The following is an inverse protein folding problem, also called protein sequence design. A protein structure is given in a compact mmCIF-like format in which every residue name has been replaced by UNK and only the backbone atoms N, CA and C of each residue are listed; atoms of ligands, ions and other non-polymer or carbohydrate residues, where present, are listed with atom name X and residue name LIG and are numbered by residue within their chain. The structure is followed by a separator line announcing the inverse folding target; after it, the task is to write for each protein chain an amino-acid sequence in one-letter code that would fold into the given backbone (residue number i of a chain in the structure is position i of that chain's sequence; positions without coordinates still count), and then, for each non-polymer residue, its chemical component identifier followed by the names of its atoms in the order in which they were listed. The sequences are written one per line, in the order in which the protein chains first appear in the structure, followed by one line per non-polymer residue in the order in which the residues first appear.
data_IF_125356987915
#
_entry.id   IF_125356987915
#
_cell.length_a   1.000
_cell.length_b   1.000
_cell.length_c   1.000
_cell.angle_alpha   90.00
_cell.angle_beta   90.00
_cell.angle_gamma   90.00
#
_symmetry.space_group_name_H-M   'P 1'
#
loop_
_entity.id
_entity.type
_entity.pdbx_description
1 polymer ?
#
# COMPACT_ATOMS: atom_id res chain seq x y z
N UNK A 1 -84.85 -26.69 36.55
CA UNK A 1 -83.68 -25.95 35.38
C UNK A 1 -83.86 -24.80 35.52
N UNK A 2 -82.47 -24.08 36.16
CA UNK A 2 -81.31 -23.75 35.12
C UNK A 2 -82.16 -22.33 34.38
N UNK A 3 -81.24 -21.36 34.54
CA UNK A 3 -79.68 -20.53 34.74
C UNK A 3 -79.54 -19.33 35.26
N UNK A 4 -79.03 -19.06 36.29
CA UNK A 4 -78.26 -17.46 36.40
C UNK A 4 -77.84 -16.79 35.37
N UNK A 5 -78.42 -15.48 34.90
CA UNK A 5 -77.29 -14.35 34.19
C UNK A 5 -77.22 -13.10 35.03
N UNK A 6 -75.59 -12.68 35.62
CA UNK A 6 -75.04 -12.03 36.17
C UNK A 6 -75.19 -10.31 35.57
N UNK A 7 -74.89 -9.47 36.04
CA UNK A 7 -74.27 -8.02 36.09
C UNK A 7 -73.33 -7.97 35.30
N UNK A 8 -72.86 -7.05 34.36
CA UNK A 8 -71.60 -6.47 34.16
C UNK A 8 -71.58 -4.96 34.69
N UNK A 9 -71.00 -4.45 35.39
CA UNK A 9 -70.02 -3.44 35.57
C UNK A 9 -68.85 -3.24 34.48
N UNK A 10 -68.76 -2.33 33.88
CA UNK A 10 -67.72 -1.86 33.23
C UNK A 10 -66.72 -1.33 33.74
N UNK A 11 -65.43 -1.66 34.48
CA UNK A 11 -64.06 -0.94 34.80
C UNK A 11 -63.64 -0.42 33.76
N UNK A 12 -63.30 0.80 33.49
CA UNK A 12 -62.51 0.93 32.82
C UNK A 12 -61.00 0.83 33.54
N UNK A 13 -60.33 0.20 32.50
CA UNK A 13 -59.00 -0.25 32.93
C UNK A 13 -58.18 0.77 32.01
N UNK A 14 -57.74 2.13 32.88
CA UNK A 14 -56.46 2.96 32.04
C UNK A 14 -55.27 1.85 31.88
N UNK A 15 -54.82 1.82 31.40
CA UNK A 15 -53.69 1.14 30.87
C UNK A 15 -52.63 2.67 30.88
N UNK A 16 -51.47 2.40 31.89
CA UNK A 16 -50.24 3.33 31.17
C UNK A 16 -49.54 3.39 29.95
N UNK A 17 -49.65 4.38 29.81
CA UNK A 17 -49.22 4.69 28.11
C UNK A 17 -47.63 4.40 28.35
N UNK A 18 -46.74 2.75 28.15
CA UNK A 18 -45.55 2.92 28.14
C UNK A 18 -44.99 4.03 26.92
N UNK A 19 -44.30 4.95 27.58
CA UNK A 19 -44.01 5.85 26.03
C UNK A 19 -42.38 5.17 26.34
N UNK A 20 -42.61 4.47 24.74
CA UNK A 20 -41.23 3.96 24.10
C UNK A 20 -40.55 5.37 23.69
N UNK A 21 -39.30 5.09 24.41
CA UNK A 21 -37.62 5.83 24.09
C UNK A 21 -37.51 5.33 22.81
N UNK A 22 -38.34 5.59 21.72
CA UNK A 22 -38.00 5.41 20.55
C UNK A 22 -37.91 6.80 19.35
N UNK A 23 -36.73 7.48 19.69
CA UNK A 23 -36.02 8.10 19.48
C UNK A 23 -34.10 8.81 19.48
N UNK A 24 -33.40 7.47 19.81
CA UNK A 24 -32.28 7.22 20.13
C UNK A 24 -31.13 6.20 19.93
N UNK A 25 -31.85 5.06 18.92
CA UNK A 25 -31.55 4.08 18.64
C UNK A 25 -30.41 3.80 17.07
N UNK A 26 -31.45 4.41 16.18
CA UNK A 26 -30.65 4.84 15.10
C UNK A 26 -29.26 5.58 14.96
N UNK A 27 -29.48 6.40 15.34
CA UNK A 27 -28.25 7.10 15.78
C UNK A 27 -27.06 7.07 16.27
N UNK A 28 -27.41 5.98 17.55
CA UNK A 28 -26.25 5.21 17.94
C UNK A 28 -25.51 3.92 17.27
N UNK A 29 -26.65 3.56 16.79
CA UNK A 29 -25.81 2.22 15.51
C UNK A 29 -25.53 2.83 14.60
N UNK A 30 -25.90 3.92 13.95
CA UNK A 30 -25.08 4.39 12.50
C UNK A 30 -23.60 4.81 13.43
N UNK A 31 -23.57 5.50 14.13
CA UNK A 31 -22.45 6.06 14.57
C UNK A 31 -21.35 4.78 14.78
N UNK A 32 -21.49 3.88 15.70
CA UNK A 32 -20.89 2.92 16.11
C UNK A 32 -20.78 2.06 14.88
N UNK A 33 -21.47 1.86 14.00
CA UNK A 33 -21.22 1.42 12.04
C UNK A 33 -19.97 2.32 11.71
N UNK A 34 -20.57 3.60 11.56
CA UNK A 34 -19.56 3.95 11.41
C UNK A 34 -18.14 4.73 11.80
N UNK A 35 -17.85 4.17 13.01
CA UNK A 35 -16.33 4.23 13.91
C UNK A 35 -15.85 2.59 13.44
N UNK A 36 -16.86 1.27 13.58
CA UNK A 36 -16.42 0.53 12.81
C UNK A 36 -15.88 0.84 11.29
N UNK A 37 -16.57 0.92 10.66
CA UNK A 37 -15.85 0.91 9.46
C UNK A 37 -15.00 1.63 9.23
N UNK A 38 -14.74 2.92 9.15
CA UNK A 38 -13.12 3.75 9.84
C UNK A 38 -12.04 2.85 10.34
N UNK A 39 -12.52 2.20 11.14
CA UNK A 39 -11.29 1.58 11.96
C UNK A 39 -10.88 0.84 11.10
N UNK A 40 -12.14 -0.40 10.95
CA UNK A 40 -11.57 -1.67 9.48
C UNK A 40 -10.89 -0.65 8.10
N UNK A 41 -11.00 0.48 7.57
CA UNK A 41 -10.23 0.85 6.83
C UNK A 41 -9.04 0.94 6.90
N UNK A 42 -8.82 2.11 8.55
CA UNK A 42 -7.31 1.96 8.93
C UNK A 42 -6.57 1.19 8.83
N UNK A 43 -7.13 -0.18 9.16
CA UNK A 43 -6.50 -1.15 9.51
C UNK A 43 -5.43 -2.11 8.17
N UNK A 44 -6.57 -1.75 7.37
CA UNK A 44 -6.60 -2.66 5.67
C UNK A 44 -4.89 -1.37 5.02
N UNK A 45 -5.25 -0.31 5.13
CA UNK A 45 -4.61 0.53 4.53
C UNK A 45 -3.33 0.54 5.31
N UNK A 46 -3.38 0.29 6.99
CA UNK A 46 -1.81 0.09 7.64
C UNK A 46 -0.94 -1.35 7.42
N UNK A 47 -1.94 -2.18 7.44
CA UNK A 47 -1.49 -3.37 6.79
C UNK A 47 -0.67 -3.76 5.38
N UNK A 48 -1.69 -2.81 4.29
CA UNK A 48 -0.84 -2.69 2.99
C UNK A 48 0.05 -2.14 3.01
N UNK A 49 0.34 -0.91 3.71
CA UNK A 49 1.39 -0.46 3.95
C UNK A 49 2.36 -1.09 4.23
N UNK A 50 2.14 -1.95 5.31
CA UNK A 50 3.52 -2.61 6.22
C UNK A 50 4.20 -3.79 4.91
N UNK A 51 2.58 -4.40 4.33
CA UNK A 51 3.10 -5.14 3.06
C UNK A 51 3.99 -4.51 2.02
N UNK A 52 3.45 -3.53 1.34
CA UNK A 52 4.54 -2.81 0.97
C UNK A 52 6.01 -2.06 1.47
N UNK A 53 5.95 -1.89 2.34
CA UNK A 53 7.12 -2.14 3.31
C UNK A 53 7.92 -2.85 2.95
N UNK A 54 7.63 -3.21 3.52
CA UNK A 54 8.37 -5.14 3.54
C UNK A 54 8.70 -5.54 2.43
N UNK A 55 8.24 -5.71 0.96
CA UNK A 55 8.36 -5.82 -0.56
C UNK A 55 9.95 -5.10 -0.81
N UNK A 56 10.01 -3.59 -0.35
CA UNK A 56 11.17 -3.43 -0.78
C UNK A 56 12.03 -3.20 0.02
N UNK A 57 11.87 -3.15 1.50
CA UNK A 57 13.12 -3.53 2.44
C UNK A 57 13.19 -5.50 2.33
N UNK A 58 12.77 -6.58 2.15
CA UNK A 58 13.21 -7.51 1.84
C UNK A 58 14.22 -7.66 0.19
N UNK A 59 13.44 -6.77 -0.90
CA UNK A 59 14.47 -6.53 -2.10
C UNK A 59 15.60 -5.55 -1.95
N UNK A 60 15.74 -4.68 -0.82
CA UNK A 60 17.22 -4.44 -0.15
C UNK A 60 17.99 -5.20 0.44
N UNK A 61 17.48 -6.06 1.16
CA UNK A 61 18.18 -7.35 2.30
C UNK A 61 18.95 -8.43 1.37
N UNK A 62 18.06 -9.09 0.66
CA UNK A 62 18.09 -9.79 -0.87
C UNK A 62 19.62 -9.53 -1.83
N UNK A 63 19.19 -8.33 -1.71
CA UNK A 63 20.43 -7.92 -3.19
C UNK A 63 21.80 -6.81 -2.09
N UNK A 64 21.56 -6.32 -1.17
CA UNK A 64 22.80 -6.17 -0.07
C UNK A 64 23.45 -7.99 0.50
N UNK A 65 22.64 -8.66 0.74
CA UNK A 65 23.37 -9.59 1.26
C UNK A 65 23.55 -10.82 0.20
N UNK A 66 22.50 -10.84 -0.57
CA UNK A 66 22.73 -12.21 -1.76
C UNK A 66 21.84 -13.42 -1.05
N UNK A 67 20.88 -13.05 -0.36
CA UNK A 67 20.02 -14.10 0.39
C UNK A 67 19.78 -15.50 -0.49
N UNK A 68 19.84 -15.44 -2.07
CA UNK A 68 19.38 -16.14 -2.96
C UNK A 68 18.25 -16.46 -3.31
N UNK A 69 16.83 -15.25 -3.04
CA UNK A 69 15.96 -15.13 -3.43
C UNK A 69 16.18 -14.64 -4.69
N UNK A 70 16.05 -13.69 -5.38
CA UNK A 70 16.56 -12.56 -6.44
C UNK A 70 18.11 -12.53 -6.63
N UNK A 71 18.63 -12.62 -5.87
CA UNK A 71 20.12 -12.29 -5.68
C UNK A 71 20.85 -13.54 -5.58
N UNK A 72 21.86 -14.26 -6.08
CA UNK A 72 22.49 -15.17 -5.59
C UNK A 72 23.44 -15.09 -4.61
N UNK A 73 23.71 -16.25 -3.68
CA UNK A 73 24.51 -16.23 -2.93
C UNK A 73 25.90 -16.01 -3.04
N UNK A 74 26.70 -15.05 -2.28
CA UNK A 74 28.19 -14.20 -3.10
C UNK A 74 27.81 -13.76 -4.05
N UNK A 75 26.57 -13.09 -4.79
CA UNK A 75 26.53 -12.12 -5.69
C UNK A 75 25.71 -10.86 -4.45
N UNK A 76 25.89 -10.37 -3.61
CA UNK A 76 25.31 -9.50 -2.77
C UNK A 76 26.22 -8.09 -3.14
N UNK A 77 25.44 -7.18 -3.02
CA UNK A 77 26.17 -5.90 -3.02
C UNK A 77 27.30 -5.62 -2.16
N UNK A 78 27.37 -6.05 -0.68
CA UNK A 78 28.59 -5.75 0.20
C UNK A 78 29.81 -7.07 -0.51
N UNK A 79 29.14 -7.95 -1.47
CA UNK A 79 30.32 -9.07 -2.12
C UNK A 79 30.89 -8.08 -3.01
N UNK A 80 30.82 -6.75 -3.84
CA UNK A 80 30.94 -6.40 -4.67
C UNK A 80 29.69 -6.92 -6.18
N UNK A 81 28.81 -7.61 -6.05
CA UNK A 81 27.94 -7.33 -7.15
C UNK A 81 26.99 -6.39 -7.05
N UNK A 82 26.59 -5.98 -8.26
CA UNK A 82 25.60 -4.47 -8.57
C UNK A 82 23.93 -5.23 -8.49
N UNK A 83 23.72 -4.61 -7.69
CA UNK A 83 22.11 -4.43 -7.41
C UNK A 83 21.01 -4.65 -8.93
N UNK A 84 22.06 -3.32 -9.98
CA UNK A 84 20.94 -3.44 -10.84
C UNK A 84 21.39 -4.03 -12.07
N UNK A 85 23.14 -4.54 -12.44
CA UNK A 85 23.21 -5.01 -13.62
C UNK A 85 22.14 -6.24 -14.02
N UNK A 86 21.95 -7.59 -13.07
CA UNK A 86 20.91 -8.35 -13.55
C UNK A 86 19.80 -8.18 -13.88
N UNK A 87 18.95 -7.16 -13.55
CA UNK A 87 17.76 -6.74 -14.25
C UNK A 87 18.00 -5.76 -15.22
N UNK A 88 18.61 -4.95 -15.25
CA UNK A 88 18.80 -3.86 -16.59
C UNK A 88 19.73 -4.23 -17.73
N UNK A 89 20.69 -4.58 -17.63
CA UNK A 89 21.79 -5.91 -18.18
C UNK A 89 20.89 -7.14 -19.25
N UNK A 90 19.93 -7.05 -18.58
CA UNK A 90 18.85 -8.30 -19.80
C UNK A 90 17.35 -7.71 -20.03
N UNK A 91 17.34 -6.36 -20.09
CA UNK A 91 16.26 -5.66 -20.43
C UNK A 91 16.67 -5.95 -22.32
N UNK A 92 15.75 -6.47 -22.93
CA UNK A 92 15.47 -7.20 -24.41
C UNK A 92 14.00 -6.73 -25.33
N UNK A 93 13.91 -5.64 -24.60
CA UNK A 93 12.21 -5.07 -25.45
C UNK A 93 12.31 -3.12 -25.26
N UNK A 94 11.86 -2.57 -25.87
CA UNK A 94 11.37 -1.07 -25.49
C UNK A 94 11.96 -0.46 -25.95
N UNK A 95 11.77 0.89 -25.97
CA UNK A 95 12.28 2.02 -26.85
C UNK A 95 14.24 2.49 -25.85
N UNK A 96 13.97 2.18 -24.80
CA UNK A 96 15.09 2.12 -23.63
C UNK A 96 16.08 1.07 -23.79
N UNK A 97 15.85 -0.21 -24.12
CA UNK A 97 16.95 -1.24 -24.36
C UNK A 97 18.26 -0.58 -23.54
N UNK A 98 18.72 -0.20 -25.15
CA UNK A 98 20.31 0.85 -24.81
C UNK A 98 20.42 1.53 -23.61
N UNK A 99 19.72 2.44 -23.39
CA UNK A 99 19.77 3.22 -22.21
C UNK A 99 19.91 2.34 -20.76
N UNK A 100 19.15 1.53 -20.44
CA UNK A 100 19.17 0.81 -19.78
C UNK A 100 20.63 -0.13 -19.52
N UNK A 101 21.06 -0.61 -20.16
CA UNK A 101 22.43 -1.70 -20.43
C UNK A 101 23.49 -0.47 -20.36
N UNK A 102 23.30 0.69 -20.82
CA UNK A 102 24.56 1.82 -19.88
C UNK A 102 24.31 1.70 -18.76
N UNK A 103 23.17 1.64 -18.45
CA UNK A 103 23.00 2.05 -16.53
C UNK A 103 23.30 0.97 -15.78
N UNK A 104 23.02 -0.12 -16.59
CA UNK A 104 23.29 -1.74 -15.79
C UNK A 104 24.85 -1.68 -15.24
N UNK A 105 25.18 -2.05 -13.79
CA UNK A 105 26.05 -1.88 -13.03
C UNK A 105 26.71 -0.38 -13.09
N UNK A 106 26.01 0.72 -13.00
CA UNK A 106 26.73 1.89 -12.95
C UNK A 106 26.37 2.46 -11.63
N UNK A 107 27.75 2.91 -11.23
CA UNK A 107 27.40 2.76 -9.40
C UNK A 107 27.07 3.54 -9.07
N UNK A 108 26.45 4.81 -9.71
CA UNK A 108 25.25 5.52 -9.32
C UNK A 108 24.26 5.35 -9.37
N UNK A 109 23.47 4.37 -10.32
CA UNK A 109 22.67 3.62 -10.78
C UNK A 109 21.72 2.57 -9.29
N UNK A 110 23.08 2.04 -9.07
CA UNK A 110 23.18 1.13 -7.81
C UNK A 110 22.79 1.68 -6.63
N UNK A 111 23.53 2.63 -6.65
CA UNK A 111 23.11 3.46 -4.98
C UNK A 111 22.33 3.73 -5.03
N UNK A 112 21.45 4.90 -6.32
CA UNK A 112 20.19 5.55 -6.23
C UNK A 112 18.72 4.26 -6.16
N UNK A 113 19.36 2.81 -6.60
CA UNK A 113 18.49 2.02 -6.69
C UNK A 113 18.06 1.66 -5.19
N UNK A 114 19.34 1.11 -4.65
CA UNK A 114 19.33 0.65 -2.87
C UNK A 114 19.29 1.54 -2.25
N UNK A 115 19.14 3.05 -2.08
CA UNK A 115 18.68 4.05 -1.55
C UNK A 115 17.42 4.18 -1.96
N UNK A 116 16.58 3.91 -3.02
CA UNK A 116 15.26 4.08 -2.77
C UNK A 116 15.01 2.77 -2.21
N UNK A 117 15.01 1.64 -2.18
CA UNK A 117 14.62 0.20 -1.78
C UNK A 117 14.27 1.18 -0.04
N UNK A 118 15.98 0.85 0.24
CA UNK A 118 16.06 1.15 1.83
C UNK A 118 15.32 2.18 2.22
N UNK A 119 14.89 3.39 1.65
CA UNK A 119 14.33 4.89 1.56
C UNK A 119 12.96 4.37 1.76
N UNK A 120 12.09 3.95 0.81
CA UNK A 120 10.88 3.98 0.76
C UNK A 120 10.44 2.52 1.37
N UNK A 121 11.02 2.00 1.68
CA UNK A 121 11.23 0.76 2.47
C UNK A 121 10.44 0.98 4.04
N UNK A 122 11.65 1.90 4.65
CA UNK A 122 11.74 2.53 6.02
C UNK A 122 10.93 3.73 5.94
N UNK A 123 10.44 3.94 4.94
CA UNK A 123 9.30 5.21 5.30
C UNK A 123 8.09 4.70 5.40
N UNK A 124 7.70 3.59 4.54
CA UNK A 124 6.49 3.12 4.38
C UNK A 124 6.17 1.75 5.69
N UNK A 125 7.46 1.49 5.98
CA UNK A 125 7.18 0.59 7.34
C UNK A 125 6.82 1.33 8.38
N UNK A 126 7.83 2.73 8.72
CA UNK A 126 7.99 3.55 9.87
C UNK A 126 6.16 4.27 9.65
N UNK A 127 5.73 4.61 8.58
CA UNK A 127 4.67 5.19 8.12
C UNK A 127 4.95 6.93 8.54
N UNK A 128 6.03 6.93 7.96
CA UNK A 128 6.52 8.53 8.06
C UNK A 128 7.04 9.09 6.36
N UNK A 129 6.72 10.10 6.21
CA UNK A 129 7.32 10.92 4.99
C UNK A 129 6.53 10.09 3.49
N UNK A 130 5.26 9.64 3.51
CA UNK A 130 4.21 8.80 2.53
C UNK A 130 4.70 9.59 1.72
N UNK A 131 4.23 11.07 0.86
CA UNK A 131 4.57 11.82 0.05
C UNK A 131 6.21 11.15 -0.59
N UNK A 132 6.73 12.14 0.34
CA UNK A 132 8.37 11.38 -0.76
C UNK A 132 8.35 9.88 -0.95
N UNK A 133 8.25 9.40 -0.06
CA UNK A 133 8.26 6.96 -0.19
C UNK A 133 7.23 7.21 -1.79
N UNK A 134 6.15 7.31 -1.93
CA UNK A 134 5.56 7.66 -2.84
C UNK A 134 5.65 7.92 -4.30
N UNK A 135 6.30 9.52 -4.17
CA UNK A 135 6.93 9.85 -5.69
C UNK A 135 8.06 9.32 -5.58
N UNK A 136 9.10 9.18 -4.85
CA UNK A 136 10.26 7.83 -5.42
C UNK A 136 10.19 6.65 -5.49
N UNK A 137 9.26 5.94 -4.77
CA UNK A 137 8.55 4.55 -5.56
C UNK A 137 8.27 4.87 -6.29
N UNK A 138 6.93 5.61 -6.88
CA UNK A 138 6.52 5.49 -7.92
C UNK A 138 7.25 5.86 -9.10
N UNK A 139 8.02 6.29 -9.41
CA UNK A 139 9.58 6.63 -10.04
C UNK A 139 10.53 5.61 -10.42
N UNK A 140 10.36 5.44 -9.17
CA UNK A 140 11.16 3.56 -9.31
C UNK A 140 10.52 2.12 -9.99
N UNK A 141 8.90 2.52 -9.77
CA UNK A 141 8.31 1.15 -10.32
C UNK A 141 7.83 1.85 -12.22
N UNK A 142 7.72 2.91 -12.03
CA UNK A 142 7.32 3.51 -13.36
C UNK A 142 8.61 2.82 -14.55
N UNK A 143 9.45 3.52 -13.83
CA UNK A 143 11.09 3.02 -14.55
C UNK A 143 10.89 1.49 -14.60
N UNK A 144 10.95 0.72 -13.97
CA UNK A 144 10.79 -0.93 -14.47
C UNK A 144 9.76 -1.41 -14.90
N UNK A 145 8.54 -0.74 -14.93
CA UNK A 145 7.65 -1.14 -15.97
C UNK A 145 8.06 -0.33 -17.29
N UNK A 146 8.46 0.32 -17.76
CA UNK A 146 9.51 1.47 -18.61
C UNK A 146 10.30 -0.24 -19.29
N UNK A 147 11.24 -0.41 -18.36
CA UNK A 147 12.09 -1.88 -18.55
C UNK A 147 11.60 -3.31 -18.80
N UNK A 148 10.48 -3.66 -18.46
CA UNK A 148 9.75 -4.58 -18.83
C UNK A 148 9.16 -4.67 -20.37
N UNK A 149 8.54 -3.30 -20.18
CA UNK A 149 7.81 -2.58 -21.52
C UNK A 149 6.98 -3.48 -22.05
N UNK A 150 5.72 -3.86 -21.41
CA UNK A 150 4.13 -5.12 -21.29
C UNK A 150 3.72 -4.63 -22.38
N UNK A 151 3.47 -3.92 -23.14
CA UNK A 151 2.99 -3.88 -24.73
C UNK A 151 3.26 -4.44 -25.66
N UNK A 152 5.03 -4.83 -25.48
CA UNK A 152 5.93 -5.66 -26.54
C UNK A 152 5.19 -7.08 -26.31
N UNK A 153 5.03 -7.52 -27.56
CA UNK A 153 4.78 -9.13 -27.69
C UNK A 153 6.08 -10.12 -28.19
N UNK A 154 7.02 -9.28 -28.60
CA UNK A 154 8.24 -10.19 -29.45
C UNK A 154 9.00 -9.21 -28.61
N UNK A 155 10.38 -9.69 -27.85
CA UNK A 155 11.72 -9.22 -28.13
C UNK A 155 12.75 -8.74 -29.38
N UNK A 156 13.49 -7.94 -28.53
CA UNK A 156 14.14 -7.79 -30.05
C UNK A 156 14.71 -8.57 -30.89
N UNK A 157 15.43 -10.03 -29.83
CA UNK A 157 15.62 -11.22 -30.94
C UNK A 157 14.20 -12.26 -31.98
N UNK A 158 13.31 -11.53 -31.66
CA UNK A 158 11.92 -11.72 -32.50
C UNK A 158 11.33 -12.85 -31.13
N UNK A 159 11.75 -13.52 -30.76
CA UNK A 159 11.00 -14.72 -29.67
C UNK A 159 9.77 -13.72 -28.95
N UNK A 160 8.63 -14.38 -28.36
CA UNK A 160 7.87 -14.29 -27.72
C UNK A 160 8.35 -13.48 -26.36
N UNK A 161 7.75 -12.44 -26.18
CA UNK A 161 8.02 -11.45 -24.54
C UNK A 161 7.57 -12.13 -23.45
N UNK A 162 6.54 -12.94 -23.76
CA UNK A 162 5.56 -13.60 -22.92
C UNK A 162 4.94 -12.64 -21.59
N UNK A 163 4.82 -11.63 -22.36
CA UNK A 163 3.77 -10.38 -21.63
C UNK A 163 2.51 -11.25 -21.50
N UNK A 164 1.86 -10.84 -20.37
CA UNK A 164 0.59 -11.37 -19.88
C UNK A 164 -0.18 -10.42 -19.86
N UNK A 165 -0.24 -9.22 -19.81
CA UNK A 165 -1.09 -8.20 -20.05
C UNK A 165 -0.64 -6.81 -21.08
N UNK A 166 -0.66 -6.01 -21.91
CA UNK A 166 -0.32 -5.01 -22.68
C UNK A 166 -0.33 -3.77 -21.73
N UNK A 167 -0.39 -3.88 -20.60
CA UNK A 167 -0.61 -2.56 -19.77
C UNK A 167 0.00 -2.22 -18.59
N UNK A 168 -1.20 -3.25 -17.98
CA UNK A 168 -0.93 -3.69 -15.91
C UNK A 168 0.16 -4.65 -15.51
N UNK A 169 0.93 -4.52 -14.92
CA UNK A 169 1.52 -5.74 -14.35
C UNK A 169 1.65 -4.67 -12.52
N UNK A 170 2.25 -6.12 -11.66
CA UNK A 170 2.69 -5.46 -10.49
C UNK A 170 3.23 -4.15 -10.07
N UNK A 171 4.38 -3.15 -11.09
CA UNK A 171 5.06 -2.30 -10.90
C UNK A 171 4.00 -1.07 -11.07
N UNK A 172 3.10 -1.27 -11.99
CA UNK A 172 2.02 -0.58 -11.83
C UNK A 172 0.69 -0.08 -11.04
N UNK A 173 0.50 -1.49 -10.35
CA UNK A 173 -0.14 -1.55 -9.26
C UNK A 173 0.46 -1.17 -8.36
N UNK A 174 1.82 -1.28 -8.06
CA UNK A 174 2.57 -0.81 -6.71
C UNK A 174 2.67 0.67 -6.45
N UNK A 175 2.99 1.40 -7.74
CA UNK A 175 3.05 2.38 -7.65
C UNK A 175 1.83 3.40 -7.38
N UNK A 176 0.63 2.65 -8.13
CA UNK A 176 -0.58 3.36 -7.32
C UNK A 176 -0.88 3.29 -6.60
N UNK A 177 -0.54 1.74 -5.53
CA UNK A 177 -1.07 1.72 -3.94
C UNK A 177 -0.47 2.30 -3.39
N UNK A 178 1.36 3.38 -3.30
CA UNK A 178 2.10 3.93 -2.96
C UNK A 178 1.35 5.38 -3.09
N UNK A 179 0.66 5.43 -4.26
CA UNK A 179 0.08 6.98 -4.47
C UNK A 179 -1.31 7.11 -3.27
N UNK A 180 -2.26 6.06 -3.09
CA UNK A 180 -2.93 5.58 -2.44
C UNK A 180 -2.85 5.57 -0.90
N UNK A 181 -1.64 5.02 -0.59
CA UNK A 181 -1.65 5.04 0.80
C UNK A 181 -0.66 6.68 1.54
N UNK A 182 -0.28 6.80 0.25
CA UNK A 182 0.18 9.00 0.75
C UNK A 182 -1.00 9.45 0.89
N UNK A 183 -1.43 8.88 0.09
CA UNK A 183 -3.31 10.54 0.35
C UNK A 183 -4.19 9.87 1.07
N UNK A 184 -4.32 8.37 1.18
CA UNK A 184 -4.73 7.86 2.56
C UNK A 184 -4.44 8.22 4.10
N UNK A 185 -3.44 9.41 4.24
CA UNK A 185 -2.71 9.33 5.49
C UNK A 185 -2.59 7.66 5.87
N UNK A 186 -1.97 6.80 5.18
CA UNK A 186 -2.15 5.29 5.85
C UNK A 186 -0.89 5.37 7.32
N UNK A 187 -0.08 6.54 7.21
CA UNK A 187 1.00 6.49 8.20
C UNK A 187 0.95 6.25 9.86
N UNK A 188 -0.81 6.91 9.79
CA UNK A 188 -1.07 7.50 10.89
C UNK A 188 -1.48 6.01 12.09
N UNK A 189 -1.96 4.98 11.03
CA UNK A 189 -2.43 3.94 11.74
C UNK A 189 -1.49 2.71 11.58
N UNK A 190 -0.81 2.27 13.25
CA UNK A 190 0.33 1.09 13.36
C UNK A 190 1.11 2.06 12.90
N UNK A 191 1.76 3.21 12.78
CA UNK A 191 3.15 3.93 12.33
C UNK A 191 3.42 5.23 13.28
N UNK A 192 4.06 5.99 12.97
CA UNK A 192 5.00 6.84 13.55
C UNK A 192 4.37 8.17 12.77
N UNK A 193 3.23 8.10 12.20
CA UNK A 193 2.67 8.80 11.06
C UNK A 193 2.30 10.58 11.66
N UNK A 194 1.54 10.57 12.75
CA UNK A 194 1.30 11.13 14.03
C UNK A 194 2.30 12.36 14.96
N UNK A 195 3.32 11.08 14.93
CA UNK A 195 4.76 12.04 15.63
C UNK A 195 5.49 12.44 14.62
N UNK A 196 5.76 12.29 13.41
CA UNK A 196 6.23 12.91 12.45
C UNK A 196 6.05 13.97 12.33
N UNK A 197 4.17 14.17 12.06
CA UNK A 197 3.46 15.38 11.70
C UNK A 197 3.73 16.52 12.68
N UNK A 198 3.93 16.08 14.14
CA UNK A 198 4.07 17.51 15.26
C UNK A 198 5.65 17.50 14.84
N UNK A 199 6.89 16.96 14.11
CA UNK A 199 7.61 17.43 14.44
C UNK A 199 7.82 19.03 13.42
N UNK A 200 8.33 20.03 14.01
CA UNK A 200 8.14 21.61 13.57
C UNK A 200 8.33 21.53 12.29
N UNK A 201 9.83 21.09 11.82
CA UNK A 201 9.56 20.94 9.86
C UNK A 201 8.58 20.35 9.65
N UNK A 202 8.01 19.53 9.70
CA UNK A 202 7.00 18.65 9.00
C UNK A 202 5.43 19.54 9.03
N UNK A 203 5.08 20.16 10.48
CA UNK A 203 4.32 21.07 10.75
C UNK A 203 4.15 21.89 9.57
N UNK A 204 5.42 22.83 9.53
CA UNK A 204 5.40 23.59 8.51
C UNK A 204 5.74 23.80 6.89
N UNK A 205 5.75 22.28 6.90
CA UNK A 205 5.64 21.89 5.11
C UNK A 205 4.87 20.46 4.85
N UNK A 206 4.04 20.84 5.10
CA UNK A 206 2.71 18.96 4.72
C UNK A 206 3.01 18.92 3.58
N UNK A 207 3.79 18.95 2.73
CA UNK A 207 4.40 17.79 1.98
C UNK A 207 5.34 16.70 2.25
N UNK A 208 5.98 16.74 3.34
CA UNK A 208 6.84 16.63 4.01
C UNK A 208 6.37 14.80 4.84
N UNK A 209 4.83 15.05 4.91
CA UNK A 209 4.29 14.25 5.73
C UNK A 209 3.75 12.98 5.30
#
# INVERSE_FOLDING_TARGET
MAVHQHSHRSADFHLPSFRRNRTAAPESAAVSAHTGTHTARAYVFASARLLMGFVFLWAFLDKTFGLGYSTRPGKGWIDGGSPTEGFLGHVAVGPMESTFHAWAGAAWADWLFMLGLLGVGLALTAGVALRLAAVAGTVMMALMWVAEWPPARHLSDGSPSMSTNPFADYHLVYALLLVALAVASAGDTLGLGRLWARLPLVRGNGWLR
#
